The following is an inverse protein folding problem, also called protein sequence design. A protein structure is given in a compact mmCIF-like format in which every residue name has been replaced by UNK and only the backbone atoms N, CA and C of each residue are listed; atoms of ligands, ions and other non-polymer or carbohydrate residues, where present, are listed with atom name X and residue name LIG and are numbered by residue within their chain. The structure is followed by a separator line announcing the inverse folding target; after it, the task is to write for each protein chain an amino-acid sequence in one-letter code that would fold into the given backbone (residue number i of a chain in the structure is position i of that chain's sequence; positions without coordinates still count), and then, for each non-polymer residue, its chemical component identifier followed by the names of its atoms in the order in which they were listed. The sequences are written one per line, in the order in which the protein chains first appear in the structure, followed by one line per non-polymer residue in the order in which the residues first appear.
data_IF_682988443963
#
_entry.id   IF_682988443963
#
_cell.length_a   1.000
_cell.length_b   1.000
_cell.length_c   1.000
_cell.angle_alpha   90.00
_cell.angle_beta   90.00
_cell.angle_gamma   90.00
#
_symmetry.space_group_name_H-M   'P 1'
#
loop_
_entity.id
_entity.type
_entity.pdbx_description
1 polymer ?
#
# COMPACT_ATOMS: atom_id res chain seq x y z
N UNK A 1 32.63 -83.98 -28.51
CA UNK A 1 32.41 -84.28 -27.55
C UNK A 1 30.91 -83.48 -27.36
N UNK A 2 29.81 -83.69 -27.46
CA UNK A 2 28.90 -84.34 -26.43
C UNK A 2 28.68 -82.85 -25.19
N UNK A 3 27.47 -82.42 -25.48
CA UNK A 3 25.85 -82.64 -25.27
C UNK A 3 26.20 -82.93 -23.48
N UNK A 4 25.10 -82.48 -22.92
CA UNK A 4 23.16 -81.88 -22.59
C UNK A 4 22.61 -81.57 -22.02
N UNK A 5 21.86 -81.41 -22.06
CA UNK A 5 20.12 -81.40 -20.70
C UNK A 5 19.49 -79.82 -20.37
N UNK A 6 18.48 -80.10 -19.80
CA UNK A 6 17.18 -79.01 -19.35
C UNK A 6 16.07 -80.27 -18.84
N UNK A 7 15.15 -80.02 -17.91
CA UNK A 7 13.82 -79.87 -18.22
C UNK A 7 12.88 -78.85 -17.25
N UNK A 8 11.94 -78.42 -18.38
CA UNK A 8 10.37 -78.15 -18.30
C UNK A 8 10.36 -78.32 -16.44
N UNK A 9 9.22 -77.02 -16.56
CA UNK A 9 7.93 -76.47 -16.48
C UNK A 9 6.59 -77.00 -15.43
N UNK A 10 5.30 -76.75 -15.34
CA UNK A 10 4.75 -75.52 -16.41
C UNK A 10 4.50 -74.47 -15.36
N UNK A 11 3.36 -73.95 -15.15
CA UNK A 11 2.15 -73.68 -15.19
C UNK A 11 1.26 -72.51 -15.80
N UNK A 12 -0.46 -72.41 -15.66
CA UNK A 12 -0.80 -71.46 -15.62
C UNK A 12 -2.47 -71.79 -15.42
N UNK A 13 -3.17 -70.66 -14.84
CA UNK A 13 -4.24 -70.23 -15.84
C UNK A 13 -4.27 -68.35 -15.92
N UNK A 14 -4.84 -67.80 -16.81
CA UNK A 14 -5.35 -66.48 -17.14
C UNK A 14 -6.77 -66.34 -17.25
N UNK A 15 -7.09 -65.49 -16.75
CA UNK A 15 -8.44 -64.45 -16.94
C UNK A 15 -8.41 -63.09 -17.26
N UNK A 16 -8.58 -62.69 -18.48
CA UNK A 16 -8.05 -60.66 -18.91
C UNK A 16 -9.47 -60.89 -19.41
N UNK A 17 -9.67 -58.94 -19.25
CA UNK A 17 -10.52 -58.52 -20.59
C UNK A 17 -11.73 -58.95 -19.64
N UNK A 18 -13.07 -57.70 -20.30
CA UNK A 18 -13.13 -57.00 -21.18
C UNK A 18 -13.07 -55.42 -21.13
N UNK A 19 -12.25 -54.35 -21.33
CA UNK A 19 -12.72 -53.11 -21.91
C UNK A 19 -14.33 -52.94 -22.69
N UNK A 20 -15.17 -51.92 -21.98
CA UNK A 20 -15.34 -50.78 -23.15
C UNK A 20 -15.84 -49.45 -21.94
N UNK A 21 -16.03 -48.63 -23.79
CA UNK A 21 -16.53 -47.28 -23.25
C UNK A 21 -17.17 -46.77 -24.14
N UNK A 22 -18.38 -46.43 -23.22
CA UNK A 22 -19.15 -44.45 -23.46
C UNK A 22 -20.44 -44.37 -22.44
N UNK A 23 -20.55 -42.95 -21.77
CA UNK A 23 -21.65 -42.15 -21.69
C UNK A 23 -23.11 -42.50 -21.15
N UNK A 24 -23.72 -42.58 -20.46
CA UNK A 24 -24.95 -41.64 -19.93
C UNK A 24 -24.20 -40.87 -18.93
N UNK A 25 -25.66 -40.10 -18.53
CA UNK A 25 -26.05 -39.03 -17.03
C UNK A 25 -25.98 -39.49 -16.01
N UNK A 26 -26.33 -39.03 -14.81
CA UNK A 26 -26.06 -39.74 -13.34
C UNK A 26 -28.03 -39.90 -12.91
N UNK A 27 -27.28 -40.06 -11.50
CA UNK A 27 -28.14 -39.75 -10.42
C UNK A 27 -27.63 -38.97 -9.58
N UNK A 28 -28.38 -38.27 -8.80
CA UNK A 28 -28.07 -37.11 -7.87
C UNK A 28 -28.35 -37.67 -5.89
N UNK A 29 -27.62 -38.22 -5.46
CA UNK A 29 -27.54 -38.24 -4.26
C UNK A 29 -27.22 -37.15 -3.09
N UNK A 30 -27.93 -36.18 -2.10
CA UNK A 30 -27.50 -35.22 -1.43
C UNK A 30 -27.13 -36.12 -0.05
N UNK A 31 -25.43 -36.17 0.19
CA UNK A 31 -25.66 -35.60 1.84
C UNK A 31 -25.22 -34.42 2.31
N UNK A 32 -26.02 -33.85 3.35
CA UNK A 32 -26.02 -32.04 4.12
C UNK A 32 -24.99 -31.63 4.32
N UNK A 33 -24.34 -30.05 4.12
CA UNK A 33 -23.68 -29.97 4.64
C UNK A 33 -23.52 -29.70 6.38
N UNK A 34 -22.45 -29.57 6.79
CA UNK A 34 -22.64 -29.38 8.48
C UNK A 34 -23.53 -28.22 9.11
N UNK A 35 -23.95 -28.19 9.96
CA UNK A 35 -25.41 -26.80 10.32
C UNK A 35 -24.29 -25.68 10.53
N UNK A 36 -25.04 -24.56 10.61
CA UNK A 36 -24.95 -23.16 10.38
C UNK A 36 -24.49 -22.71 11.81
N UNK A 37 -23.53 -22.34 12.05
CA UNK A 37 -23.57 -21.82 13.62
C UNK A 37 -24.25 -20.66 13.79
N UNK A 38 -25.02 -20.30 14.70
CA UNK A 38 -26.48 -19.50 15.34
C UNK A 38 -25.98 -18.25 15.14
N UNK A 39 -25.85 -17.57 14.49
CA UNK A 39 -25.19 -15.86 14.65
C UNK A 39 -26.15 -14.87 13.40
N UNK A 40 -27.40 -15.77 13.52
CA UNK A 40 -28.69 -15.03 12.60
C UNK A 40 -30.37 -14.76 13.43
N UNK A 41 -29.87 -14.50 15.01
CA UNK A 41 -30.95 -14.23 15.03
C UNK A 41 -31.31 -12.76 15.07
N UNK A 42 -32.69 -12.04 15.14
CA UNK A 42 -32.77 -10.74 15.49
C UNK A 42 -32.45 -9.50 14.38
N UNK A 43 -32.35 -10.28 13.07
CA UNK A 43 -32.43 -9.27 11.93
C UNK A 43 -34.08 -8.78 11.46
N UNK A 44 -33.86 -7.89 12.20
CA UNK A 44 -35.90 -7.15 12.25
C UNK A 44 -35.43 -6.23 11.12
N UNK A 45 -36.57 -5.43 10.27
CA UNK A 45 -36.35 -5.10 8.94
C UNK A 45 -36.10 -3.69 8.86
N UNK A 46 -36.50 -2.95 7.48
CA UNK A 46 -35.92 -1.61 7.27
C UNK A 46 -37.38 -0.92 7.42
N UNK A 47 -38.19 -0.76 8.20
CA UNK A 47 -39.50 -0.28 8.18
C UNK A 47 -39.80 0.60 10.17
N UNK A 48 -39.16 1.77 9.71
CA UNK A 48 -40.13 2.77 10.64
C UNK A 48 -39.30 4.38 10.09
N UNK A 49 -40.37 4.75 9.09
CA UNK A 49 -40.01 6.18 8.60
C UNK A 49 -40.85 7.73 9.48
N UNK A 50 -40.01 8.74 9.85
CA UNK A 50 -40.69 9.77 10.12
C UNK A 50 -41.34 9.95 11.54
N UNK A 51 -40.83 10.72 12.08
CA UNK A 51 -41.26 11.77 13.44
C UNK A 51 -40.35 12.27 13.98
N UNK A 52 -40.47 13.55 12.63
CA UNK A 52 -40.10 15.33 13.34
C UNK A 52 -40.48 16.12 12.16
N UNK A 53 -41.47 15.86 13.02
CA UNK A 53 -42.65 17.30 12.03
C UNK A 53 -41.79 18.63 12.45
N UNK A 54 -40.87 19.47 10.85
CA UNK A 54 -40.54 21.00 11.58
C UNK A 54 -42.23 21.52 11.18
N UNK A 55 -42.36 22.53 12.09
CA UNK A 55 -43.07 23.39 12.06
C UNK A 55 -42.70 24.29 10.71
N UNK A 56 -43.16 24.46 9.98
CA UNK A 56 -43.63 25.09 8.75
C UNK A 56 -43.76 26.91 9.25
N UNK A 57 -43.73 27.68 10.30
CA UNK A 57 -44.02 28.33 10.91
C UNK A 57 -42.51 29.27 11.61
N UNK A 58 -41.85 28.19 12.16
CA UNK A 58 -40.43 28.65 12.78
C UNK A 58 -39.29 29.64 11.52
N UNK A 59 -39.75 30.66 11.88
CA UNK A 59 -39.15 31.38 10.75
C UNK A 59 -37.37 31.55 11.72
N UNK A 60 -36.38 31.43 10.21
CA UNK A 60 -34.68 30.70 10.44
C UNK A 60 -34.36 31.94 11.57
N UNK A 61 -33.56 31.72 12.01
CA UNK A 61 -33.04 33.12 13.01
C UNK A 61 -32.14 34.43 12.64
N UNK A 62 -32.08 34.35 11.13
CA UNK A 62 -31.31 35.51 10.68
C UNK A 62 -32.05 36.14 9.34
N UNK A 63 -32.15 37.32 9.62
CA UNK A 63 -32.67 38.10 8.48
C UNK A 63 -32.40 37.81 7.34
N UNK A 64 -33.55 38.08 6.18
CA UNK A 64 -33.45 37.38 4.55
C UNK A 64 -32.66 37.96 4.05
N UNK A 65 -31.76 39.44 3.80
CA UNK A 65 -31.20 39.29 3.31
C UNK A 65 -29.62 38.78 3.42
N UNK A 66 -29.20 38.38 5.40
CA UNK A 66 -27.77 37.75 5.62
C UNK A 66 -28.02 36.48 4.98
N UNK A 67 -29.05 35.84 4.47
CA UNK A 67 -29.30 34.62 4.21
C UNK A 67 -28.93 34.68 2.24
N UNK A 68 -29.75 35.94 2.05
CA UNK A 68 -28.94 35.92 0.57
C UNK A 68 -27.69 35.95 0.51
N UNK A 69 -27.05 36.96 0.77
CA UNK A 69 -25.54 37.15 0.92
C UNK A 69 -24.86 36.05 1.55
N UNK A 70 -25.48 35.57 2.67
CA UNK A 70 -24.55 33.76 2.74
C UNK A 70 -24.47 32.99 2.04
N UNK A 71 -25.70 32.88 1.27
CA UNK A 71 -26.22 31.87 0.07
C UNK A 71 -24.99 32.46 -1.32
N UNK A 72 -25.29 33.41 -1.74
CA UNK A 72 -24.37 34.22 -2.69
C UNK A 72 -23.12 34.33 -2.46
N UNK A 73 -22.40 34.46 -1.26
CA UNK A 73 -21.25 34.32 -1.18
C UNK A 73 -21.00 32.89 -1.06
N UNK A 74 -21.56 31.70 -0.30
CA UNK A 74 -21.34 30.16 -1.24
C UNK A 74 -21.38 29.48 -2.35
N UNK A 75 -22.21 30.74 -2.85
CA UNK A 75 -22.34 30.39 -4.55
C UNK A 75 -21.18 31.02 -4.87
N UNK A 76 -20.45 32.36 -4.45
CA UNK A 76 -19.42 32.45 -5.32
C UNK A 76 -18.19 31.62 -4.33
N UNK A 77 -17.87 31.48 -3.80
CA UNK A 77 -16.67 30.04 -3.25
C UNK A 77 -16.76 29.07 -3.51
N UNK A 78 -18.43 28.36 -3.68
CA UNK A 78 -18.63 27.91 -4.60
C UNK A 78 -18.25 27.81 -6.56
N UNK A 79 -18.51 28.58 -7.07
CA UNK A 79 -17.99 29.06 -8.08
C UNK A 79 -16.48 29.67 -8.42
N UNK A 80 -15.66 29.67 -7.49
CA UNK A 80 -14.36 30.04 -7.81
C UNK A 80 -13.79 28.45 -7.46
N UNK A 81 -14.41 27.60 -6.49
CA UNK A 81 -13.89 26.10 -6.31
C UNK A 81 -14.23 25.14 -7.91
N UNK A 82 -15.30 26.15 -8.41
CA UNK A 82 -15.36 25.25 -9.63
C UNK A 82 -14.66 25.28 -10.87
N UNK A 83 -14.73 27.12 -10.77
CA UNK A 83 -13.32 27.42 -11.67
C UNK A 83 -12.24 27.12 -11.70
N UNK A 84 -11.75 26.82 -9.81
CA UNK A 84 -10.24 26.16 -10.05
C UNK A 84 -10.34 25.24 -10.28
N UNK A 85 -11.04 24.40 -10.37
CA UNK A 85 -10.99 22.63 -10.95
C UNK A 85 -11.23 22.66 -12.24
N UNK A 86 -12.34 23.83 -13.00
CA UNK A 86 -12.36 23.59 -14.33
C UNK A 86 -11.27 24.21 -15.06
N UNK A 87 -10.30 25.35 -14.61
CA UNK A 87 -9.00 25.65 -14.82
C UNK A 87 -8.02 24.49 -14.79
N UNK A 88 -8.14 23.55 -14.17
CA UNK A 88 -7.08 22.55 -14.67
C UNK A 88 -8.25 21.43 -15.22
N UNK A 89 -8.71 22.15 -16.25
CA UNK A 89 -8.97 21.08 -18.02
C UNK A 89 -8.11 20.21 -18.12
N UNK A 90 -8.63 18.97 -18.25
CA UNK A 90 -7.99 17.56 -17.53
C UNK A 90 -6.82 17.22 -18.31
N UNK A 91 -5.84 16.89 -18.28
CA UNK A 91 -4.20 17.03 -18.80
C UNK A 91 -4.89 15.24 -19.07
N UNK A 92 -4.21 14.76 -19.64
CA UNK A 92 -4.86 13.12 -19.73
C UNK A 92 -3.78 12.65 -19.52
N UNK A 93 -3.86 12.10 -18.01
CA UNK A 93 -2.66 11.34 -17.57
C UNK A 93 -2.64 10.25 -18.57
N UNK A 94 -1.33 9.78 -19.29
CA UNK A 94 -1.30 8.97 -20.42
C UNK A 94 -0.79 7.75 -19.57
N UNK A 95 -1.92 7.12 -19.44
CA UNK A 95 -1.74 5.54 -18.91
C UNK A 95 -1.11 4.73 -19.62
N UNK A 96 -0.13 3.86 -19.66
CA UNK A 96 0.13 2.56 -20.65
C UNK A 96 -0.53 1.53 -20.87
N UNK A 97 -1.07 1.22 -21.91
CA UNK A 97 -1.87 0.04 -22.46
C UNK A 97 -1.37 -1.24 -22.35
N UNK A 98 -1.81 -2.00 -22.15
CA UNK A 98 -1.27 -3.79 -21.57
C UNK A 98 -2.55 -4.75 -22.18
N UNK A 99 -3.09 -4.04 -22.71
CA UNK A 99 -4.40 -5.31 -23.18
C UNK A 99 -4.45 -5.94 -24.22
N UNK A 100 -3.24 -6.29 -24.61
CA UNK A 100 -2.36 -7.18 -25.86
C UNK A 100 -2.27 -8.75 -24.24
N UNK A 101 -1.63 -7.92 -23.32
CA UNK A 101 -1.34 -9.35 -22.70
C UNK A 101 -2.25 -9.58 -21.55
N UNK A 102 -2.61 -11.17 -21.85
CA UNK A 102 -4.38 -11.87 -20.90
C UNK A 102 -4.09 -11.13 -19.45
N UNK A 103 -5.25 -10.89 -18.62
CA UNK A 103 -4.93 -10.26 -17.46
C UNK A 103 -4.90 -10.99 -16.14
N UNK A 104 -4.69 -12.55 -16.65
CA UNK A 104 -4.25 -13.66 -15.66
C UNK A 104 -2.13 -13.54 -15.96
N UNK A 105 -1.92 -13.47 -16.94
CA UNK A 105 -0.30 -13.41 -17.03
C UNK A 105 0.25 -11.93 -16.31
N UNK A 106 -0.46 -10.76 -16.79
CA UNK A 106 0.39 -9.65 -16.70
C UNK A 106 0.99 -9.62 -14.56
N UNK A 107 1.61 -8.77 -14.42
CA UNK A 107 2.36 -8.76 -13.39
C UNK A 107 1.95 -7.29 -12.59
N UNK A 108 1.54 -7.21 -11.57
CA UNK A 108 1.99 -5.76 -10.52
C UNK A 108 2.78 -6.61 -9.54
N UNK A 109 3.92 -5.52 -9.43
CA UNK A 109 4.49 -5.21 -8.59
C UNK A 109 5.10 -4.34 -7.06
N UNK A 110 4.69 -4.79 -6.18
CA UNK A 110 4.32 -4.38 -4.91
C UNK A 110 5.56 -4.50 -3.88
N UNK A 111 6.12 -3.24 -3.49
CA UNK A 111 6.77 -3.11 -2.97
C UNK A 111 6.93 -2.31 -1.58
N UNK A 112 7.39 -3.04 -0.40
CA UNK A 112 7.00 -2.98 1.03
C UNK A 112 7.45 -1.30 1.42
N UNK A 113 7.29 -1.15 2.78
CA UNK A 113 7.55 -0.10 3.16
C UNK A 113 8.37 0.22 4.56
N UNK A 114 8.89 1.03 5.00
CA UNK A 114 9.20 1.08 6.27
C UNK A 114 7.94 0.19 7.61
N UNK A 115 8.62 -0.60 8.53
CA UNK A 115 7.87 -1.38 9.42
C UNK A 115 7.41 -2.76 8.64
N UNK A 116 7.97 -2.92 7.73
CA UNK A 116 8.40 -4.33 7.10
C UNK A 116 9.50 -5.00 7.39
N UNK A 117 10.71 -4.29 7.77
CA UNK A 117 11.87 -4.70 7.79
C UNK A 117 12.05 -6.05 8.82
N UNK A 118 12.93 -6.91 8.61
CA UNK A 118 13.18 -7.61 9.72
C UNK A 118 14.64 -8.13 9.57
N UNK A 119 15.07 -9.22 10.82
CA UNK A 119 16.25 -9.69 10.77
C UNK A 119 16.66 -10.81 9.54
N UNK A 120 17.88 -11.05 9.01
CA UNK A 120 18.12 -11.93 7.75
C UNK A 120 17.22 -11.64 6.76
N UNK A 121 16.73 -10.43 6.69
CA UNK A 121 16.13 -9.71 5.22
C UNK A 121 17.28 -9.49 4.26
N UNK A 122 17.65 -10.33 3.24
CA UNK A 122 18.10 -10.65 2.10
C UNK A 122 19.20 -11.67 2.32
N UNK A 123 18.57 -12.81 2.76
CA UNK A 123 19.93 -14.16 3.09
C UNK A 123 19.28 -15.01 2.01
N UNK A 124 18.22 -14.41 1.47
CA UNK A 124 17.83 -15.28 0.16
C UNK A 124 17.88 -14.21 -1.55
N UNK A 125 18.58 -13.65 -1.18
CA UNK A 125 18.48 -12.57 -2.33
C UNK A 125 20.61 -13.02 -2.60
N UNK A 126 21.50 -12.79 -1.63
CA UNK A 126 22.95 -12.74 -1.83
C UNK A 126 23.70 -13.77 -2.40
N UNK A 127 23.15 -14.87 -3.24
CA UNK A 127 23.30 -15.87 -3.45
C UNK A 127 22.74 -15.67 -5.26
N UNK A 128 22.39 -14.10 -5.77
CA UNK A 128 22.43 -14.24 -7.04
C UNK A 128 23.40 -13.13 -7.41
N UNK A 129 24.46 -13.12 -7.97
CA UNK A 129 24.94 -11.97 -8.39
C UNK A 129 24.84 -10.80 -8.15
N UNK A 130 23.82 -10.17 -9.31
CA UNK A 130 23.45 -8.77 -9.40
C UNK A 130 22.50 -8.40 -8.10
N UNK A 131 21.77 -9.30 -7.37
CA UNK A 131 21.49 -8.97 -6.16
C UNK A 131 22.52 -8.30 -4.93
N UNK A 132 22.76 -9.16 -4.94
CA UNK A 132 24.44 -8.88 -4.21
C UNK A 132 25.39 -7.54 -4.69
N UNK A 133 25.38 -7.18 -6.15
CA UNK A 133 25.86 -5.86 -6.47
C UNK A 133 25.43 -4.72 -5.82
N UNK A 134 23.84 -4.79 -5.56
CA UNK A 134 22.89 -3.45 -5.19
C UNK A 134 23.76 -3.71 -4.02
N UNK A 135 23.59 -4.41 -3.09
CA UNK A 135 24.40 -4.37 -1.56
C UNK A 135 25.63 -3.49 -1.55
N UNK A 136 26.56 -3.99 -2.52
CA UNK A 136 27.61 -3.84 -2.56
C UNK A 136 28.17 -2.08 -2.79
N UNK A 137 27.13 -1.99 -4.22
CA UNK A 137 27.36 -0.50 -4.59
C UNK A 137 26.59 0.18 -3.29
N UNK A 138 25.56 -0.33 -2.70
CA UNK A 138 24.51 0.70 -1.49
C UNK A 138 25.45 0.87 -0.43
N UNK A 139 26.76 0.11 -0.21
CA UNK A 139 27.75 0.02 1.00
C UNK A 139 28.46 1.55 0.51
N UNK A 140 29.27 1.96 -0.86
CA UNK A 140 29.77 3.40 -1.49
C UNK A 140 28.58 4.09 -1.28
N UNK A 141 27.39 4.29 -1.72
CA UNK A 141 26.69 5.19 -1.21
C UNK A 141 26.17 5.92 -0.01
N UNK A 142 25.63 4.50 0.71
CA UNK A 142 25.72 5.21 2.20
C UNK A 142 26.53 5.12 3.00
N UNK A 143 27.92 4.50 3.28
CA UNK A 143 29.55 5.01 3.75
C UNK A 143 28.89 3.65 4.80
N UNK A 144 28.64 2.62 5.03
CA UNK A 144 28.31 1.62 5.86
C UNK A 144 28.25 0.56 5.44
N UNK A 145 28.44 -0.60 5.61
CA UNK A 145 27.80 -2.41 5.57
C UNK A 145 26.54 -1.99 5.80
N UNK A 146 25.38 -2.04 4.76
CA UNK A 146 23.71 -1.88 5.30
C UNK A 146 23.67 -3.45 5.15
N UNK A 147 23.94 -4.60 4.31
CA UNK A 147 23.73 -5.84 4.30
C UNK A 147 23.59 -6.70 6.17
N UNK A 148 25.25 -6.45 6.16
CA UNK A 148 25.24 -6.64 7.65
C UNK A 148 24.36 -6.43 9.32
N UNK A 149 23.90 -5.27 8.69
CA UNK A 149 23.21 -4.16 9.52
C UNK A 149 21.62 -5.03 9.29
N UNK A 150 21.08 -5.82 7.74
CA UNK A 150 19.74 -5.99 7.72
C UNK A 150 20.01 -7.91 8.06
N UNK A 151 21.27 -8.12 8.27
CA UNK A 151 21.37 -9.87 8.25
C UNK A 151 21.71 -9.62 9.75
N UNK A 152 22.26 -8.96 10.94
CA UNK A 152 22.77 -9.46 12.04
C UNK A 152 22.80 -8.41 12.82
N UNK A 153 21.81 -7.11 12.58
CA UNK A 153 21.36 -6.18 13.18
C UNK A 153 22.33 -5.56 14.04
N UNK A 154 22.28 -4.90 15.41
CA UNK A 154 20.78 -5.56 16.31
C UNK A 154 19.76 -4.37 15.73
N UNK A 155 18.50 -5.31 16.14
CA UNK A 155 17.18 -4.97 15.43
C UNK A 155 16.91 -3.55 15.68
N UNK A 156 17.36 -3.18 17.10
CA UNK A 156 17.27 -1.82 17.41
C UNK A 156 17.96 -0.83 16.73
N UNK A 157 19.12 -1.55 15.77
CA UNK A 157 19.76 -0.36 14.86
C UNK A 157 18.88 -0.45 13.20
N UNK A 158 18.32 -1.55 12.91
CA UNK A 158 17.83 -1.85 11.95
C UNK A 158 16.21 -1.34 11.87
N UNK A 159 15.93 -1.15 12.75
CA UNK A 159 14.33 -0.38 12.84
C UNK A 159 14.15 1.49 13.04
N UNK A 160 15.49 1.71 13.33
CA UNK A 160 16.02 3.35 13.23
C UNK A 160 15.53 4.02 11.65
N UNK A 161 14.78 4.78 11.46
CA UNK A 161 14.26 5.65 10.11
C UNK A 161 15.67 5.35 8.87
N UNK A 162 16.98 5.72 9.49
CA UNK A 162 17.94 6.00 8.69
C UNK A 162 18.44 4.58 7.80
N UNK A 163 18.24 3.61 9.05
CA UNK A 163 18.46 2.08 8.44
C UNK A 163 17.70 1.37 7.52
N UNK A 164 16.38 1.51 8.26
CA UNK A 164 15.38 1.10 8.05
C UNK A 164 14.75 1.16 6.07
N UNK A 165 14.96 2.43 5.74
CA UNK A 165 14.45 3.19 4.65
C UNK A 165 15.61 2.79 3.40
N UNK A 166 16.82 2.80 3.60
CA UNK A 166 17.56 2.37 2.63
C UNK A 166 17.65 0.58 2.70
N UNK A 167 17.71 -0.24 3.91
CA UNK A 167 17.56 -1.60 3.97
C UNK A 167 16.31 -2.01 3.47
N UNK A 168 14.88 -1.62 3.38
CA UNK A 168 13.92 -1.74 2.61
C UNK A 168 13.88 -1.78 1.47
N UNK A 169 14.05 -0.56 0.57
CA UNK A 169 14.77 0.11 -0.75
C UNK A 169 15.22 -1.15 -1.36
N UNK A 170 16.80 -1.77 -0.90
CA UNK A 170 17.73 -2.09 -1.38
C UNK A 170 17.46 -3.66 -1.02
N UNK A 171 17.21 -4.05 -0.37
CA UNK A 171 16.91 -5.51 0.10
C UNK A 171 15.18 -5.93 -1.17
N UNK A 172 13.98 -5.27 -1.54
CA UNK A 172 13.29 -5.13 -2.50
C UNK A 172 13.70 -5.38 -3.87
N UNK A 173 14.48 -4.18 -3.94
CA UNK A 173 15.29 -4.25 -5.42
C UNK A 173 16.26 -5.32 -5.52
N UNK A 174 17.05 -5.83 -4.84
CA UNK A 174 17.75 -7.11 -4.64
C UNK A 174 16.66 -8.32 -5.14
N UNK A 175 15.60 -8.36 -4.33
CA UNK A 175 14.51 -9.22 -4.80
C UNK A 175 13.54 -8.96 -6.10
N UNK A 176 13.58 -8.26 -6.81
CA UNK A 176 13.28 -7.49 -7.49
C UNK A 176 14.58 -8.34 -8.92
N UNK A 177 15.94 -8.25 -8.67
CA UNK A 177 16.94 -8.33 -9.60
C UNK A 177 17.05 -10.08 -9.74
N UNK A 178 16.93 -10.98 -8.37
CA UNK A 178 16.75 -12.55 -8.17
C UNK A 178 15.80 -12.66 -9.05
N UNK A 179 14.43 -12.10 -9.05
CA UNK A 179 13.04 -12.46 -9.56
C UNK A 179 13.50 -12.52 -11.00
N UNK A 180 13.97 -11.49 -11.77
CA UNK A 180 14.04 -11.51 -13.22
C UNK A 180 15.16 -12.26 -13.64
N UNK A 181 16.32 -12.82 -12.81
CA UNK A 181 16.90 -14.18 -12.76
C UNK A 181 16.11 -15.63 -12.93
N UNK A 182 15.17 -16.09 -12.25
CA UNK A 182 14.51 -16.38 -12.00
C UNK A 182 12.98 -17.11 -13.06
N UNK A 183 12.44 -15.22 -13.73
CA UNK A 183 11.63 -15.15 -14.66
C UNK A 183 12.23 -14.14 -15.47
N UNK A 184 12.48 -14.65 -16.39
CA UNK A 184 13.33 -13.81 -17.89
C UNK A 184 12.49 -13.22 -18.56
N UNK A 185 11.26 -13.15 -18.71
CA UNK A 185 9.71 -13.05 -19.17
C UNK A 185 8.89 -11.82 -18.10
N UNK A 186 9.30 -11.86 -16.76
CA UNK A 186 9.13 -10.58 -15.86
C UNK A 186 8.51 -9.25 -16.51
N UNK A 187 9.77 -8.38 -17.01
CA UNK A 187 9.59 -7.34 -17.48
C UNK A 187 9.02 -7.03 -18.84
N UNK A 188 8.20 -8.17 -19.38
CA UNK A 188 7.42 -8.20 -20.61
C UNK A 188 5.99 -8.02 -20.33
N UNK A 189 5.91 -8.99 -18.83
CA UNK A 189 4.77 -9.30 -18.39
C UNK A 189 4.58 -7.68 -17.11
N UNK A 190 5.60 -7.08 -16.87
CA UNK A 190 5.45 -5.94 -15.51
C UNK A 190 4.48 -4.68 -16.51
N UNK A 191 3.03 -4.86 -15.79
CA UNK A 191 2.18 -4.41 -16.11
C UNK A 191 1.69 -2.87 -15.24
N UNK A 192 2.12 -2.67 -14.30
CA UNK A 192 1.96 -1.97 -12.82
C UNK A 192 2.92 -2.28 -11.84
N UNK A 193 3.26 -1.13 -11.29
CA UNK A 193 4.18 -1.24 -9.91
C UNK A 193 3.57 0.08 -9.25
N UNK A 194 3.33 -0.44 -7.57
CA UNK A 194 3.35 0.27 -6.62
C UNK A 194 4.08 0.12 -5.54
N UNK A 195 4.60 1.17 -4.50
CA UNK A 195 5.04 0.31 -3.45
C UNK A 195 4.94 1.80 -2.43
N UNK A 196 4.74 1.60 -1.15
CA UNK A 196 4.19 2.00 0.11
C UNK A 196 5.17 2.99 0.57
N UNK A 197 5.00 4.42 0.71
CA UNK A 197 6.08 5.12 0.95
C UNK A 197 7.30 4.92 0.46
N UNK A 198 8.01 4.93 1.29
CA UNK A 198 9.82 4.47 0.72
C UNK A 198 9.67 3.28 -0.41
N UNK A 199 8.83 2.48 -0.71
CA UNK A 199 8.70 1.86 -1.41
C UNK A 199 8.07 2.11 -3.12
N UNK A 200 7.53 3.44 -3.03
CA UNK A 200 7.68 4.54 -3.98
C UNK A 200 8.68 4.44 -4.79
N UNK A 201 10.11 4.51 -4.61
CA UNK A 201 11.38 4.81 -4.95
C UNK A 201 11.85 3.71 -5.51
N UNK A 202 11.41 1.92 -4.80
CA UNK A 202 11.72 0.85 -5.62
C UNK A 202 11.06 0.62 -6.93
N UNK A 203 9.92 0.70 -6.82
CA UNK A 203 8.56 1.15 -7.86
C UNK A 203 9.24 1.72 -8.98
N UNK A 204 9.78 2.92 -8.49
CA UNK A 204 10.53 3.56 -9.80
C UNK A 204 11.70 3.46 -10.23
N UNK A 205 12.71 2.81 -9.53
CA UNK A 205 13.50 2.15 -10.32
C UNK A 205 13.43 0.56 -10.88
N UNK A 206 12.75 0.04 -10.67
CA UNK A 206 11.78 -1.23 -11.05
C UNK A 206 11.25 -1.00 -12.74
N UNK A 207 10.12 -0.09 -12.57
CA UNK A 207 9.82 0.60 -13.45
C UNK A 207 10.39 1.67 -14.83
N UNK A 208 11.86 1.89 -14.12
CA UNK A 208 13.25 2.26 -15.09
C UNK A 208 13.14 3.81 -15.31
N UNK A 209 12.13 4.57 -14.73
CA UNK A 209 12.19 5.66 -13.66
C UNK A 209 13.09 7.05 -13.40
N UNK A 210 13.58 5.88 -12.29
CA UNK A 210 15.21 6.52 -11.19
C UNK A 210 16.07 5.22 -11.65
N UNK A 211 17.53 5.59 -11.83
CA UNK A 211 18.68 4.65 -11.54
C UNK A 211 18.94 4.35 -10.01
N UNK A 212 19.32 3.29 -9.97
CA UNK A 212 19.28 2.74 -8.25
C UNK A 212 20.00 3.78 -7.04
N UNK A 213 21.29 4.62 -7.89
CA UNK A 213 21.84 5.45 -7.40
C UNK A 213 21.64 6.35 -6.98
N UNK A 214 20.58 7.28 -7.76
CA UNK A 214 20.20 8.35 -7.55
C UNK A 214 18.96 8.04 -6.60
N UNK A 215 17.91 7.37 -7.17
CA UNK A 215 17.11 7.13 -5.73
C UNK A 215 17.19 6.41 -4.44
N UNK A 216 18.73 5.73 -4.45
CA UNK A 216 19.06 5.00 -2.94
C UNK A 216 19.99 6.65 -2.17
N UNK A 217 20.28 7.77 -3.10
CA UNK A 217 20.75 9.30 -2.54
C UNK A 217 19.63 9.71 -2.14
N UNK A 218 18.14 9.93 -2.83
CA UNK A 218 17.21 10.61 -2.04
C UNK A 218 16.36 9.61 -0.92
N UNK A 219 16.90 8.38 -0.91
CA UNK A 219 16.13 7.22 0.33
C UNK A 219 17.13 8.08 1.24
N UNK A 220 18.21 7.65 1.10
CA UNK A 220 19.47 8.32 2.08
C UNK A 220 18.90 9.88 2.57
N UNK A 221 18.85 10.76 1.95
CA UNK A 221 18.56 11.74 2.55
C UNK A 221 17.24 11.91 3.01
N UNK A 222 16.43 11.53 2.42
CA UNK A 222 14.86 11.34 3.06
C UNK A 222 14.76 10.14 4.70
N UNK A 223 15.89 9.43 4.84
CA UNK A 223 15.76 8.87 5.73
C UNK A 223 16.69 9.63 6.61
N UNK A 224 17.26 10.24 6.29
CA UNK A 224 18.18 11.04 7.61
C UNK A 224 17.34 12.70 8.11
N UNK A 225 16.24 12.89 6.97
CA UNK A 225 15.73 14.23 7.20
C UNK A 225 14.02 14.11 8.11
N UNK A 226 14.12 12.19 7.49
CA UNK A 226 13.03 12.33 8.39
C UNK A 226 13.12 11.69 10.06
N UNK A 227 14.30 11.08 10.00
CA UNK A 227 15.22 10.81 11.03
C UNK A 227 14.99 12.51 12.01
N UNK A 228 15.75 13.24 11.47
CA UNK A 228 16.16 14.91 12.01
C UNK A 228 15.02 15.17 12.67
N UNK A 229 13.81 15.59 12.03
CA UNK A 229 12.74 15.78 12.03
C UNK A 229 11.78 15.34 13.66
N UNK A 230 12.34 14.17 13.68
CA UNK A 230 11.38 13.04 14.84
C UNK A 230 11.75 13.44 15.86
N UNK A 231 13.24 14.15 16.25
CA UNK A 231 14.08 15.05 17.16
C UNK A 231 13.17 16.19 17.82
N UNK A 232 12.75 16.67 17.12
CA UNK A 232 12.01 18.27 16.86
C UNK A 232 11.24 18.50 17.84
N UNK A 233 9.83 17.21 17.39
CA UNK A 233 8.45 17.44 18.17
C UNK A 233 8.40 15.68 19.24
N UNK A 234 8.39 15.68 19.47
CA UNK A 234 7.87 14.27 20.42
C UNK A 234 6.04 14.06 19.93
N UNK A 235 6.01 13.17 18.41
CA UNK A 235 5.14 12.83 18.24
C UNK A 235 5.06 11.04 17.74
N UNK A 236 4.32 10.44 17.11
CA UNK A 236 4.01 8.78 16.87
C UNK A 236 2.33 9.35 15.83
N UNK A 237 2.49 7.72 15.49
CA UNK A 237 1.23 7.18 14.58
C UNK A 237 0.16 6.03 15.39
N UNK A 238 -0.92 6.52 15.01
CA UNK A 238 -1.69 5.54 15.89
C UNK A 238 -2.49 5.07 15.13
N UNK A 239 -3.20 3.69 14.56
CA UNK A 239 -3.78 2.80 13.37
C UNK A 239 -5.39 2.97 14.49
N UNK A 240 -6.70 3.23 13.47
CA UNK A 240 -7.71 3.11 13.52
C UNK A 240 -8.45 2.37 13.11
N UNK A 241 -9.59 2.13 13.29
CA UNK A 241 -10.88 1.77 12.26
C UNK A 241 -11.71 2.74 12.05
N UNK A 242 -12.75 3.01 11.36
CA UNK A 242 -14.00 4.21 11.16
C UNK A 242 -14.76 3.35 10.19
N UNK A 243 -16.07 3.66 10.38
CA UNK A 243 -16.84 3.40 10.02
C UNK A 243 -17.82 4.41 9.41
N UNK A 244 -19.09 4.50 8.43
CA UNK A 244 -19.74 5.54 7.81
C UNK A 244 -20.39 6.46 9.39
N UNK A 245 -20.78 6.36 10.18
CA UNK A 245 -21.34 6.68 11.30
C UNK A 245 -19.63 7.84 12.60
N UNK A 246 -18.44 7.17 12.01
CA UNK A 246 -17.53 7.85 12.66
C UNK A 246 -17.08 9.53 12.05
N UNK A 247 -17.40 10.11 13.14
CA UNK A 247 -17.13 11.86 13.13
C UNK A 247 -15.38 12.14 13.56
N UNK A 248 -14.78 11.42 12.51
CA UNK A 248 -12.79 11.09 12.31
C UNK A 248 -12.67 12.86 12.37
N UNK A 249 -13.23 13.78 11.36
CA UNK A 249 -12.66 15.31 11.26
C UNK A 249 -13.05 15.89 12.33
N UNK A 250 -13.85 15.89 13.23
CA UNK A 250 -14.49 16.40 14.21
C UNK A 250 -13.41 15.90 15.31
N UNK A 251 -12.82 14.77 15.55
CA UNK A 251 -12.07 13.90 16.47
C UNK A 251 -10.65 14.53 15.95
N UNK A 252 -10.62 14.89 15.23
CA UNK A 252 -8.91 15.18 14.46
C UNK A 252 -8.94 16.86 15.39
N UNK A 253 -10.11 17.29 14.36
CA UNK A 253 -9.85 18.69 15.07
C UNK A 253 -10.18 18.97 16.90
N UNK A 254 -11.39 18.21 17.61
CA UNK A 254 -10.66 18.18 19.27
C UNK A 254 -9.64 18.34 19.49
N UNK A 255 -8.84 17.11 19.17
CA UNK A 255 -7.54 16.56 19.71
C UNK A 255 -6.62 17.69 19.24
N UNK A 256 -6.63 18.36 18.31
CA UNK A 256 -5.77 19.37 18.19
C UNK A 256 -6.40 20.75 18.79
N UNK A 257 -7.43 20.86 19.76
CA UNK A 257 -7.67 21.87 20.09
C UNK A 257 -7.53 21.39 21.83
N UNK A 258 -7.58 20.71 22.44
CA UNK A 258 -7.12 20.08 23.54
C UNK A 258 -5.37 20.13 23.87
N UNK A 259 -4.93 20.28 22.29
CA UNK A 259 -3.04 20.23 22.38
C UNK A 259 -2.90 22.02 22.61
N UNK A 260 -3.68 22.73 22.02
CA UNK A 260 -4.00 24.15 22.21
C UNK A 260 -3.84 24.69 23.70
N UNK A 261 -4.90 24.37 23.91
CA UNK A 261 -5.56 23.79 25.51
C UNK A 261 -4.13 24.11 26.35
N UNK A 262 -3.15 23.48 26.48
CA UNK A 262 -2.03 22.97 26.82
C UNK A 262 -0.30 23.34 26.58
N UNK A 263 -0.38 24.26 25.53
CA UNK A 263 0.43 24.88 25.00
C UNK A 263 1.71 23.88 24.03
N UNK A 264 0.99 22.63 23.44
CA UNK A 264 1.47 21.44 22.88
C UNK A 264 1.27 21.40 21.38
N UNK A 265 2.19 21.39 20.89
CA UNK A 265 2.09 21.29 19.32
C UNK A 265 0.80 20.75 18.82
N UNK A 266 -0.28 21.33 18.11
CA UNK A 266 -1.18 20.90 17.72
C UNK A 266 -1.34 20.14 16.09
N UNK A 267 -1.10 18.99 16.25
CA UNK A 267 -0.67 17.89 15.06
C UNK A 267 -1.37 16.48 15.38
N UNK A 268 -2.72 16.72 14.68
CA UNK A 268 -3.37 15.37 14.45
C UNK A 268 -4.43 15.33 12.86
N UNK A 269 -3.81 14.02 11.93
CA UNK A 269 -3.55 14.14 10.37
C UNK A 269 -3.59 12.87 10.29
N UNK A 270 -4.95 12.75 9.37
CA UNK A 270 -4.41 11.76 8.83
C UNK A 270 -2.89 11.21 7.94
N UNK A 271 -2.23 10.31 7.99
CA UNK A 271 -1.23 9.99 7.44
C UNK A 271 -0.93 8.97 6.58
N UNK A 272 -1.78 8.07 6.54
CA UNK A 272 -1.99 6.65 5.68
C UNK A 272 -3.54 6.08 5.75
N UNK A 273 -3.90 5.84 4.72
CA UNK A 273 -5.48 5.56 3.94
C UNK A 273 -4.66 3.61 3.87
N UNK A 274 -5.21 2.67 4.64
CA UNK A 274 -4.33 1.46 4.63
C UNK A 274 -5.18 1.04 3.60
N UNK A 275 -6.86 0.65 3.75
CA UNK A 275 -7.79 -0.40 3.22
C UNK A 275 -9.41 0.46 3.56
N UNK A 276 -10.07 0.18 3.46
CA UNK A 276 -11.54 -0.02 3.69
C UNK A 276 -11.49 0.18 5.18
N UNK A 277 -12.24 1.57 5.52
CA UNK A 277 -12.49 1.90 7.13
C UNK A 277 -11.02 1.53 7.55
N UNK A 278 -9.69 1.50 7.38
CA UNK A 278 -8.47 1.77 8.66
C UNK A 278 -7.46 2.73 7.74
N UNK A 279 -7.14 3.49 8.61
CA UNK A 279 -6.25 4.72 8.32
C UNK A 279 -5.21 4.80 9.55
N UNK A 280 -4.37 5.42 9.32
CA UNK A 280 -3.37 5.77 10.66
C UNK A 280 -2.87 7.03 10.61
N UNK A 281 -3.51 7.56 11.90
CA UNK A 281 -3.04 8.98 12.37
C UNK A 281 -1.66 9.54 12.27
N UNK A 282 -1.39 10.30 11.94
CA UNK A 282 0.11 10.77 12.80
C UNK A 282 -0.31 11.37 13.67
N UNK A 283 0.24 11.98 14.28
CA UNK A 283 0.08 13.45 15.74
C UNK A 283 1.31 13.84 16.46
N UNK A 284 0.93 14.45 17.63
CA UNK A 284 1.92 14.77 18.71
C UNK A 284 1.24 13.84 19.69
N UNK A 285 2.14 13.52 20.70
CA UNK A 285 1.41 12.61 22.17
C UNK A 285 0.20 12.98 22.96
N UNK A 286 -0.11 13.93 23.24
CA UNK A 286 -1.25 14.32 23.36
C UNK A 286 -2.60 14.36 22.66
N UNK A 287 -2.55 15.20 21.23
CA UNK A 287 -3.15 14.86 20.18
C UNK A 287 -4.00 13.20 20.16
N UNK A 288 -2.59 12.18 19.85
CA UNK A 288 -3.23 11.07 19.68
C UNK A 288 -3.41 10.16 21.14
N UNK A 289 -2.74 10.70 22.19
CA UNK A 289 -3.82 10.46 23.78
C UNK A 289 -5.66 10.64 23.82
N UNK A 290 -5.48 11.94 23.31
CA UNK A 290 -7.06 12.31 23.75
C UNK A 290 -8.06 11.67 22.50
N UNK A 291 -7.25 11.14 21.26
CA UNK A 291 -8.41 10.55 20.30
C UNK A 291 -8.84 8.57 21.01
N UNK A 292 -7.78 8.42 21.96
CA UNK A 292 -7.64 7.26 22.68
C UNK A 292 -8.58 7.38 23.56
N UNK A 293 -8.56 8.82 24.55
CA UNK A 293 -9.83 8.63 25.54
C UNK A 293 -11.08 9.08 25.17
N UNK A 294 -11.15 9.88 24.04
CA UNK A 294 -12.38 10.51 23.46
C UNK A 294 -12.86 8.96 22.30
N UNK A 295 -12.47 7.93 22.16
CA UNK A 295 -12.88 7.08 20.69
C UNK A 295 -14.24 6.96 20.56
N UNK A 296 -15.19 6.59 21.51
CA UNK A 296 -16.46 6.61 21.59
C UNK A 296 -17.62 7.73 21.47
N UNK A 297 -16.79 8.38 21.77
CA UNK A 297 -17.50 10.35 21.41
C UNK A 297 -17.58 10.52 20.21
N UNK A 298 -16.57 10.08 19.76
CA UNK A 298 -16.37 10.14 17.87
C UNK A 298 -16.40 8.83 17.24
N UNK A 299 -17.01 8.04 17.57
CA UNK A 299 -17.58 6.41 17.30
C UNK A 299 -16.03 5.51 16.27
N UNK A 300 -15.10 6.39 16.78
CA UNK A 300 -13.92 5.64 16.23
C UNK A 300 -13.66 4.38 17.11
N UNK A 301 -12.42 3.52 16.78
CA UNK A 301 -11.63 2.43 17.10
C UNK A 301 -10.31 2.74 16.75
N UNK A 302 -9.60 3.05 17.96
CA UNK A 302 -7.94 2.86 18.51
C UNK A 302 -8.27 1.49 18.11
N UNK A 303 -6.86 1.02 17.34
CA UNK A 303 -6.35 -0.05 17.37
C UNK A 303 -4.77 -0.10 17.69
N UNK A 304 -3.83 0.13 17.36
CA UNK A 304 -2.52 0.41 17.66
C UNK A 304 -1.66 1.25 17.73
N UNK A 305 -0.84 1.59 18.61
CA UNK A 305 0.18 2.73 18.40
C UNK A 305 1.54 2.03 17.70
N UNK A 306 1.97 2.50 16.51
CA UNK A 306 3.04 1.59 15.90
C UNK A 306 4.19 2.14 16.43
N UNK A 307 5.25 1.30 17.07
CA UNK A 307 6.34 1.82 16.90
C UNK A 307 7.55 2.17 16.14
N UNK A 308 7.01 3.82 16.03
CA UNK A 308 7.85 4.92 15.04
C UNK A 308 8.04 6.08 15.80
N UNK A 309 9.27 6.45 15.37
CA UNK A 309 9.61 7.66 16.14
C UNK A 309 8.89 9.12 15.83
N UNK A 310 7.85 9.20 15.32
CA UNK A 310 7.19 10.32 14.82
C UNK A 310 6.27 10.37 13.85
N UNK A 311 5.66 11.20 13.70
CA UNK A 311 4.22 11.45 12.35
C UNK A 311 4.77 11.55 11.48
N UNK A 312 4.73 10.51 10.52
CA UNK A 312 5.47 10.40 9.44
C UNK A 312 4.02 11.02 8.52
N UNK A 313 4.33 11.25 7.61
CA UNK A 313 2.98 11.64 6.11
C UNK A 313 2.52 12.60 7.00
N UNK A 314 2.55 13.77 7.67
CA UNK A 314 2.45 14.57 7.85
C UNK A 314 2.88 16.39 7.93
N UNK A 315 2.26 17.22 8.68
CA UNK A 315 3.33 18.71 8.35
C UNK A 315 4.28 18.72 9.14
N UNK A 316 4.45 17.95 10.11
CA UNK A 316 5.69 17.68 11.18
C UNK A 316 7.39 17.03 9.95
N UNK A 317 6.62 16.70 8.61
CA UNK A 317 7.97 16.51 7.92
C UNK A 317 8.10 17.06 6.84
N UNK A 318 7.60 18.57 7.02
CA UNK A 318 7.73 19.58 6.44
C UNK A 318 9.61 19.95 6.13
N UNK A 319 10.46 20.08 7.17
CA UNK A 319 12.13 20.19 6.73
C UNK A 319 12.61 18.98 6.35
N UNK A 320 11.87 18.04 6.42
CA UNK A 320 12.23 16.70 5.55
C UNK A 320 12.55 17.01 3.78
N UNK A 321 11.27 17.49 3.50
CA UNK A 321 10.91 17.38 2.51
C UNK A 321 11.16 18.64 1.27
N UNK A 322 11.63 19.55 2.38
CA UNK A 322 12.72 20.67 1.99
C UNK A 322 13.98 20.20 1.36
N UNK A 323 14.57 19.26 2.13
CA UNK A 323 16.00 18.59 2.09
C UNK A 323 15.92 17.28 1.03
N UNK A 324 14.92 16.59 1.16
CA UNK A 324 14.63 16.02 -0.53
C UNK A 324 14.37 16.93 -1.64
N UNK A 325 13.60 18.13 -1.15
CA UNK A 325 13.63 18.60 -2.77
C UNK A 325 14.80 19.33 -3.50
N UNK A 326 16.08 19.45 -2.39
CA UNK A 326 17.21 19.51 -2.93
C UNK A 326 17.96 18.29 -3.66
N UNK A 327 17.51 16.77 -2.64
CA UNK A 327 18.25 15.82 -3.05
C UNK A 327 17.88 15.84 -4.94
N UNK A 328 16.94 15.74 -5.13
CA UNK A 328 16.38 15.73 -6.27
C UNK A 328 17.19 16.67 -7.35
N UNK A 329 18.32 17.61 -7.42
CA UNK A 329 18.58 18.66 -8.23
C UNK A 329 19.60 18.12 -9.04
N UNK A 330 19.50 18.40 -10.10
CA UNK A 330 19.91 17.65 -11.32
C UNK A 330 19.76 16.05 -11.65
N UNK A 331 18.84 15.36 -10.99
CA UNK A 331 18.16 13.91 -11.48
C UNK A 331 17.45 13.97 -12.47
N UNK A 332 17.68 13.08 -13.26
CA UNK A 332 17.06 12.62 -14.24
C UNK A 332 16.17 11.62 -14.17
N UNK A 333 15.01 11.37 -15.11
CA UNK A 333 13.54 10.66 -14.91
C UNK A 333 13.39 10.65 -15.85
N UNK A 334 13.69 8.88 -16.41
CA UNK A 334 13.39 8.57 -17.82
C UNK A 334 11.90 7.73 -17.93
N UNK A 335 11.34 7.48 -19.05
CA UNK A 335 9.98 7.25 -19.59
C UNK A 335 9.83 5.65 -19.00
N UNK A 336 8.86 5.99 -17.93
CA UNK A 336 7.98 4.65 -17.50
C UNK A 336 8.13 3.76 -18.31
N UNK A 337 8.59 2.39 -18.29
CA UNK A 337 7.96 1.11 -18.58
C UNK A 337 6.63 0.26 -17.95
N UNK A 338 6.33 0.82 -17.06
CA UNK A 338 4.60 0.03 -16.58
C UNK A 338 4.25 1.14 -15.83
N UNK A 339 2.80 0.88 -15.61
CA UNK A 339 2.17 2.18 -15.18
C UNK A 339 2.35 2.23 -13.33
N UNK A 340 3.14 3.34 -12.84
CA UNK A 340 3.37 3.11 -11.30
C UNK A 340 2.75 4.44 -10.68
N UNK A 341 2.52 3.62 -9.69
CA UNK A 341 1.51 4.71 -8.49
C UNK A 341 2.06 5.05 -7.63
N UNK A 342 1.25 6.64 -7.57
CA UNK A 342 2.28 7.70 -6.42
C UNK A 342 1.21 7.93 -5.49
N UNK A 343 1.59 7.18 -4.06
CA UNK A 343 0.96 7.92 -2.59
C UNK A 343 0.38 9.29 -2.37
N UNK A 344 1.23 10.39 -2.63
CA UNK A 344 0.58 11.63 -2.65
C UNK A 344 -0.60 11.98 -3.69
N UNK A 345 -0.31 10.65 -4.78
CA UNK A 345 -2.03 11.58 -5.68
C UNK A 345 -2.80 10.32 -5.36
N UNK A 346 -2.61 9.26 -5.11
CA UNK A 346 -3.27 8.04 -5.10
C UNK A 346 -4.02 7.65 -6.70
N UNK A 347 -3.12 7.93 -7.45
CA UNK A 347 -3.25 7.43 -9.06
C UNK A 347 -1.93 6.89 -9.67
N UNK A 348 -2.20 7.13 -11.05
CA UNK A 348 -0.50 6.90 -11.91
C UNK A 348 0.06 8.17 -12.14
N UNK A 349 1.30 8.01 -11.80
CA UNK A 349 2.40 8.85 -12.07
C UNK A 349 2.35 9.48 -13.34
N UNK A 350 2.11 10.96 -13.41
CA UNK A 350 2.30 11.94 -14.52
C UNK A 350 3.62 11.28 -15.30
N UNK A 351 3.59 11.61 -17.01
CA UNK A 351 5.04 10.95 -17.89
C UNK A 351 5.81 11.97 -17.61
N UNK A 352 6.03 13.06 -16.95
CA UNK A 352 6.72 14.00 -16.69
C UNK A 352 7.49 14.13 -15.83
N UNK A 353 8.63 14.07 -15.98
CA UNK A 353 9.93 14.00 -14.57
C UNK A 353 9.61 15.51 -13.79
N UNK A 354 8.78 16.83 -13.78
CA UNK A 354 9.03 17.68 -12.85
C UNK A 354 7.75 17.38 -12.17
N UNK A 355 6.34 16.38 -12.92
CA UNK A 355 5.66 16.04 -12.15
C UNK A 355 5.40 14.98 -10.54
N UNK A 356 6.68 13.80 -11.59
CA UNK A 356 7.16 12.99 -11.03
C UNK A 356 7.63 13.81 -9.62
N UNK A 357 8.62 14.12 -9.71
CA UNK A 357 9.77 14.99 -8.79
C UNK A 357 8.49 15.73 -7.61
N UNK A 358 7.86 16.60 -8.07
CA UNK A 358 6.96 17.41 -7.37
C UNK A 358 6.01 16.13 -6.63
N UNK A 359 5.77 15.57 -6.82
CA UNK A 359 4.54 14.07 -6.04
C UNK A 359 5.40 13.63 -5.08
N UNK A 360 6.67 12.85 -5.27
CA UNK A 360 7.98 12.38 -4.58
C UNK A 360 8.09 13.47 -3.26
N UNK A 361 8.33 14.74 -3.68
CA UNK A 361 8.74 15.69 -2.56
C UNK A 361 7.47 15.98 -1.79
N UNK A 362 6.14 16.40 -2.44
CA UNK A 362 5.34 16.04 -1.87
C UNK A 362 5.05 14.80 -0.52
N UNK A 363 4.77 14.00 -1.48
CA UNK A 363 5.05 12.60 -0.66
C UNK A 363 5.65 12.45 1.11
N UNK A 364 6.63 13.26 1.22
CA UNK A 364 7.27 13.19 2.51
C UNK A 364 6.37 13.71 3.63
N UNK A 365 5.28 14.50 3.18
CA UNK A 365 5.05 15.45 4.58
C UNK A 365 3.09 14.90 4.22
N UNK A 366 2.94 14.72 2.94
CA UNK A 366 1.43 14.12 2.63
C UNK A 366 0.81 13.01 2.57
N UNK A 367 -0.20 12.62 3.35
CA UNK A 367 -0.48 11.08 3.56
C UNK A 367 -0.30 10.16 1.91
N UNK A 368 0.09 8.88 2.71
CA UNK A 368 -0.31 7.87 2.02
C UNK A 368 -1.32 7.64 1.43
N UNK A 369 -1.79 7.41 0.32
CA UNK A 369 -3.11 7.14 -0.52
C UNK A 369 -3.55 5.98 -1.23
N UNK A 370 -2.73 4.54 -0.07
CA UNK A 370 -2.47 3.62 -0.70
C UNK A 370 -4.33 2.72 -0.92
N UNK A 371 -5.22 2.89 0.24
CA UNK A 371 -6.43 2.32 -0.28
C UNK A 371 -6.75 2.90 -1.33
N UNK A 372 -6.88 4.01 -2.02
CA UNK A 372 -6.84 4.56 -3.35
C UNK A 372 -6.17 3.88 -4.76
N UNK A 373 -4.93 3.30 -4.44
CA UNK A 373 -3.92 2.60 -5.10
C UNK A 373 -4.51 1.41 -5.14
N UNK A 374 -5.06 0.33 -3.93
CA UNK A 374 -5.48 -0.81 -4.34
C UNK A 374 -6.67 -0.57 -4.92
N UNK A 375 -7.66 0.29 -4.80
CA UNK A 375 -9.07 0.45 -5.31
C UNK A 375 -9.17 0.70 -7.04
N UNK A 376 -7.95 1.06 -7.35
CA UNK A 376 -7.56 1.30 -8.80
C UNK A 376 -6.95 0.02 -9.68
N UNK A 377 -5.93 -0.93 -8.60
CA UNK A 377 -5.72 -2.14 -9.35
C UNK A 377 -6.42 -3.24 -9.21
N UNK A 378 -7.40 -3.25 -8.26
CA UNK A 378 -8.52 -3.97 -7.72
C UNK A 378 -9.71 -3.58 -9.31
N UNK A 379 -9.48 -2.56 -9.78
CA UNK A 379 -10.37 -1.74 -11.27
C UNK A 379 -9.87 -2.76 -12.17
N UNK A 380 -8.64 -3.06 -12.55
CA UNK A 380 -8.14 -3.67 -13.54
C UNK A 380 -8.66 -4.92 -13.85
N UNK A 381 -9.57 -5.70 -13.16
CA UNK A 381 -10.13 -7.09 -13.49
C UNK A 381 -10.75 -7.48 -14.37
N UNK A 382 -11.09 -8.35 -15.39
CA UNK A 382 -11.63 -8.65 -16.41
C UNK A 382 -12.29 -10.31 -16.03
N UNK A 383 -13.75 -10.14 -16.32
CA UNK A 383 -14.64 -11.14 -15.79
C UNK A 383 -14.10 -12.09 -14.48
N UNK A 384 -13.80 -10.94 -13.31
CA UNK A 384 -13.63 -11.62 -11.76
C UNK A 384 -12.36 -12.33 -11.80
N UNK A 385 -11.35 -11.95 -13.24
CA UNK A 385 -10.01 -12.87 -13.23
C UNK A 385 -8.95 -11.41 -12.88
N UNK A 386 -8.31 -11.52 -11.84
CA UNK A 386 -7.06 -10.67 -11.40
C UNK A 386 -5.95 -10.80 -12.04
N UNK A 387 -4.81 -9.38 -12.41
CA UNK A 387 -3.23 -9.71 -12.44
C UNK A 387 -2.62 -10.30 -11.23
N UNK A 388 -1.63 -10.85 -11.27
CA UNK A 388 -0.31 -11.29 -10.26
C UNK A 388 0.17 -10.47 -9.51
N UNK A 389 -0.55 -10.23 -8.39
CA UNK A 389 0.22 -9.22 -7.37
C UNK A 389 1.26 -9.89 -6.79
N UNK A 390 3.00 -9.07 -6.98
CA UNK A 390 3.57 -9.82 -6.06
C UNK A 390 4.15 -9.14 -5.30
N UNK A 391 4.40 -9.06 -3.98
CA UNK A 391 5.09 -8.50 -3.24
C UNK A 391 6.46 -8.71 -2.77
N UNK A 392 7.35 -7.70 -3.63
CA UNK A 392 8.76 -8.23 -3.86
C UNK A 392 9.60 -7.34 -2.45
N UNK A 393 10.60 -8.19 -1.55
CA UNK A 393 11.07 -7.65 -0.62
C UNK A 393 10.63 -7.88 0.64
N UNK A 394 10.97 -7.28 1.81
CA UNK A 394 10.47 -8.11 3.28
C UNK A 394 9.13 -7.99 3.40
N UNK A 395 8.99 -8.75 4.64
CA UNK A 395 7.53 -9.13 4.88
C UNK A 395 6.51 -9.61 4.10
N UNK A 396 5.25 -9.58 4.23
CA UNK A 396 3.78 -9.33 3.54
C UNK A 396 2.76 -8.75 3.98
N UNK A 397 3.10 -7.34 4.30
CA UNK A 397 2.17 -6.39 4.72
C UNK A 397 1.41 -5.65 3.90
N UNK A 398 1.56 -6.18 2.45
CA UNK A 398 0.93 -5.50 1.68
C UNK A 398 -0.34 -6.25 0.97
N UNK A 399 -0.22 -7.45 0.69
CA UNK A 399 -0.95 -8.80 0.59
C UNK A 399 -2.06 -8.70 2.28
N UNK A 400 -1.29 -8.52 2.95
CA UNK A 400 -2.29 -8.06 4.77
C UNK A 400 -3.12 -6.97 4.30
N UNK A 401 -3.14 -6.53 3.35
CA UNK A 401 -4.04 -4.69 3.22
C UNK A 401 -4.84 -5.19 1.87
N UNK A 402 -4.09 -6.43 0.97
CA UNK A 402 -4.94 -6.71 -0.12
C UNK A 402 -6.29 -7.34 0.55
N UNK A 403 -5.77 -8.49 1.10
CA UNK A 403 -6.92 -9.39 1.57
C UNK A 403 -8.36 -8.78 2.34
N UNK A 404 -8.05 -7.28 2.88
CA UNK A 404 -8.90 -6.40 3.57
C UNK A 404 -9.73 -5.56 2.35
N UNK A 405 -9.40 -5.51 1.22
CA UNK A 405 -10.35 -5.10 0.13
C UNK A 405 -10.58 -6.21 -1.13
N UNK A 406 -9.74 -7.44 -1.07
CA UNK A 406 -10.65 -8.42 -2.31
C UNK A 406 -10.09 -9.55 -1.94
N UNK A 407 -10.50 -10.36 -0.97
CA UNK A 407 -10.47 -12.15 -1.37
C UNK A 407 -9.95 -12.54 -1.74
N UNK A 408 -10.18 -12.12 -3.51
CA UNK A 408 -10.88 -12.49 -4.96
C UNK A 408 -9.19 -12.38 -5.81
N UNK A 409 -8.79 -10.91 -5.55
CA UNK A 409 -7.61 -10.47 -6.12
C UNK A 409 -6.43 -11.36 -5.08
N UNK A 410 -6.40 -11.46 -3.72
CA UNK A 410 -6.11 -12.15 -2.94
C UNK A 410 -5.44 -13.29 -3.47
N UNK A 411 -6.38 -14.24 -4.42
CA UNK A 411 -5.99 -15.49 -4.80
C UNK A 411 -5.04 -15.41 -5.97
N UNK A 412 -4.56 -14.03 -6.60
CA UNK A 412 -3.40 -13.98 -7.51
C UNK A 412 -2.27 -13.32 -6.45
N UNK A 413 -2.34 -13.51 -5.21
CA UNK A 413 -1.26 -12.79 -4.46
C UNK A 413 0.04 -13.90 -4.17
N UNK A 414 1.31 -13.23 -4.52
CA UNK A 414 2.23 -14.56 -4.22
C UNK A 414 3.40 -13.21 -3.43
N UNK A 415 3.97 -13.32 -2.52
CA UNK A 415 5.35 -12.87 -2.24
C UNK A 415 6.59 -12.87 -2.43
N UNK A 416 7.86 -12.64 -2.82
CA UNK A 416 8.52 -13.11 -3.27
C UNK A 416 9.85 -12.14 -2.15
N UNK A 417 10.07 -12.92 -1.06
CA UNK A 417 11.10 -12.28 0.13
C UNK A 417 12.57 -12.16 -0.28
N UNK A 418 13.04 -11.26 0.23
CA UNK A 418 14.78 -11.25 0.57
C UNK A 418 15.04 -11.99 1.23
#
# INVERSE_FOLDING_TARGET
MLKLFNPFSVSSPKLLFTRNVRRRGPPADFHPPPKEADFLKDATTYSDVHSAILDPHSSLPYPAEQLQDYLHNKEKEQQRSVRSQEYKKGRKIIKLNFDHIPIEDQVVALFPGQGAQHLKMGEKVIDCPSSKALFDQANEILGYDLLKICMDGPKTKLDQTIYCQPAVFVASLAAYEKLKTEQTDLEDRLTDAAGFSVGEYAALVAGGVMKFEDALKVVKIRAEAMHECNQIVSAGMLTIRVNASSKLDEALKAACEDAMESDEVPVCEVANYLFQGVKVIGGTNRCLTFLESNAQRFKIQPIKRLAVSGAFHTRLMANAMEKVQHAFTGMQFEQSTCNIYSNYTGKIHSRKAGEIRKALIQQVAEPVKWEQIQQLLFRKHQDFKFPNYIEIGPGRQLGSMLVNISKKAYQAYTNYPC
#
